data_IF_583549456707
#
_entry.id   IF_583549456707
#
_cell.length_a   1.000
_cell.length_b   1.000
_cell.length_c   1.000
_cell.angle_alpha   90.00
_cell.angle_beta   90.00
_cell.angle_gamma   90.00
#
_symmetry.space_group_name_H-M   'P 1'
#
loop_
_entity.id
_entity.type
_entity.pdbx_description
1 polymer ?
#
# COMPACT_ATOMS: atom_id res chain seq x y z
N UNK A 1 2.98 19.22 -2.19
CA UNK A 1 2.34 18.67 -3.03
C UNK A 1 2.97 19.22 -4.74
N UNK A 2 4.15 19.21 -4.81
CA UNK A 2 4.86 20.39 -6.00
C UNK A 2 4.70 18.94 -7.17
N UNK A 3 4.88 18.15 -6.90
CA UNK A 3 4.68 16.93 -8.20
C UNK A 3 3.65 16.45 -8.75
N UNK A 4 2.43 17.12 -7.91
CA UNK A 4 0.94 17.16 -8.38
C UNK A 4 0.69 18.06 -9.77
N UNK A 5 0.06 17.37 -10.47
CA UNK A 5 -0.77 17.83 -11.86
C UNK A 5 -2.15 18.32 -11.88
N UNK A 6 -2.65 18.31 -10.73
CA UNK A 6 -4.13 18.24 -10.34
C UNK A 6 -4.76 17.43 -10.69
N UNK A 7 -5.06 16.24 -11.34
CA UNK A 7 -5.52 15.48 -12.53
C UNK A 7 -6.66 15.00 -11.66
N UNK A 8 -7.30 15.05 -10.59
CA UNK A 8 -8.20 15.02 -9.47
C UNK A 8 -8.90 13.18 -9.83
N UNK A 9 -8.06 12.41 -10.11
CA UNK A 9 -7.76 10.94 -9.97
C UNK A 9 -8.05 10.16 -8.65
N UNK A 10 -6.86 10.80 -7.33
CA UNK A 10 -7.09 10.73 -6.10
C UNK A 10 -8.01 11.50 -5.05
N UNK A 11 -8.77 12.25 -5.92
CA UNK A 11 -9.83 12.97 -5.13
C UNK A 11 -11.47 12.17 -5.62
N UNK A 12 -11.55 11.46 -6.88
CA UNK A 12 -12.44 11.01 -7.06
C UNK A 12 -12.54 9.32 -6.59
N UNK A 13 -11.01 8.91 -6.29
CA UNK A 13 -10.92 7.46 -5.66
C UNK A 13 -11.40 7.83 -4.18
N UNK A 14 -11.06 8.67 -3.69
CA UNK A 14 -11.41 9.09 -2.02
C UNK A 14 -13.19 9.33 -2.23
N UNK A 15 -13.34 9.68 -2.83
CA UNK A 15 -14.82 10.23 -2.95
C UNK A 15 -15.98 9.12 -3.48
N UNK A 16 -15.54 7.96 -4.38
CA UNK A 16 -16.53 6.85 -4.76
C UNK A 16 -15.75 6.09 -4.25
N UNK A 17 -15.08 5.68 -3.84
CA UNK A 17 -14.57 3.86 -3.89
C UNK A 17 -13.84 3.70 -1.84
N UNK A 18 -13.19 4.86 -2.02
CA UNK A 18 -12.60 4.74 -0.29
C UNK A 18 -13.91 5.59 0.44
N UNK A 19 -14.74 5.89 0.32
CA UNK A 19 -15.90 6.65 0.57
C UNK A 19 -15.13 7.65 1.82
N UNK A 20 -14.42 8.30 1.79
CA UNK A 20 -13.36 9.76 2.16
C UNK A 20 -13.40 10.98 1.16
N UNK A 21 -14.71 11.38 1.84
CA UNK A 21 -15.35 12.70 0.81
C UNK A 21 -14.21 13.91 2.10
N UNK A 22 -13.53 13.89 2.43
CA UNK A 22 -12.75 14.74 3.08
C UNK A 22 -11.29 15.46 2.32
N UNK A 23 -11.23 14.37 1.62
CA UNK A 23 -9.96 14.26 0.79
C UNK A 23 -10.43 15.00 -1.15
N UNK A 24 -9.88 16.61 -0.80
CA UNK A 24 -10.31 17.25 -2.15
C UNK A 24 -9.90 18.47 -2.30
N UNK A 25 -10.05 19.53 -3.28
CA UNK A 25 -9.38 20.22 -3.73
C UNK A 25 -9.80 21.70 -2.72
N UNK A 26 -8.32 22.49 -2.14
CA UNK A 26 -8.74 23.70 -1.92
C UNK A 26 -7.85 24.55 -2.91
N UNK A 27 -8.49 25.86 -2.29
CA UNK A 27 -8.10 26.95 -3.98
C UNK A 27 -8.42 27.22 -5.16
N UNK A 28 -8.10 27.65 -6.14
CA UNK A 28 -8.31 28.28 -7.19
C UNK A 28 -7.38 28.00 -8.04
N UNK A 29 -7.33 27.97 -9.37
CA UNK A 29 -5.51 28.54 -10.31
C UNK A 29 -4.84 28.03 -9.84
N UNK A 30 -4.02 28.52 -9.86
CA UNK A 30 -2.24 27.87 -10.00
C UNK A 30 -1.79 27.46 -8.24
N UNK A 31 -2.95 28.12 -7.58
CA UNK A 31 -2.62 28.03 -6.22
C UNK A 31 -3.30 27.45 -5.70
N UNK A 32 -3.90 26.37 -6.66
CA UNK A 32 -4.90 24.88 -6.11
C UNK A 32 -4.23 24.09 -5.56
N UNK A 33 -4.59 23.30 -4.40
CA UNK A 33 -3.59 22.27 -3.67
C UNK A 33 -5.02 20.82 -3.60
N UNK A 34 -3.82 19.78 -3.82
CA UNK A 34 -5.31 18.44 -3.63
C UNK A 34 -4.53 18.51 -2.00
N UNK A 35 -5.74 17.68 -1.35
CA UNK A 35 -5.25 17.37 0.23
C UNK A 35 -6.66 17.38 0.96
N UNK A 36 -6.37 17.26 2.16
CA UNK A 36 -7.52 17.68 3.19
C UNK A 36 -7.30 19.25 3.95
N UNK A 37 -8.63 20.12 3.36
CA UNK A 37 -8.64 21.12 4.09
C UNK A 37 -7.88 21.44 5.32
N UNK A 38 -8.61 20.61 6.71
CA UNK A 38 -8.06 20.49 7.60
C UNK A 38 -6.59 19.31 8.01
N UNK A 39 -5.55 19.45 8.79
CA UNK A 39 -4.61 18.72 9.12
C UNK A 39 -5.40 17.47 9.54
N UNK A 40 -5.61 16.08 8.51
CA UNK A 40 -6.39 14.70 8.38
C UNK A 40 -5.74 13.72 8.01
N UNK A 41 -5.41 12.69 8.53
CA UNK A 41 -4.88 11.65 7.82
C UNK A 41 -5.94 10.73 7.30
N UNK A 42 -5.68 10.36 6.17
CA UNK A 42 -6.39 9.78 5.04
C UNK A 42 -6.72 8.37 6.31
N UNK A 43 -8.09 8.52 6.73
CA UNK A 43 -8.41 7.44 7.74
C UNK A 43 -9.41 6.10 6.86
N UNK A 44 -8.74 5.50 5.94
CA UNK A 44 -9.64 4.33 5.40
C UNK A 44 -8.99 3.24 5.10
N UNK A 45 -9.44 2.08 5.14
CA UNK A 45 -8.88 1.02 4.86
C UNK A 45 -8.48 0.89 3.16
N UNK A 46 -8.99 1.23 2.17
CA UNK A 46 -8.26 1.33 1.15
C UNK A 46 -7.72 2.52 0.22
N UNK A 47 -7.19 2.98 1.57
CA UNK A 47 -6.18 4.89 1.18
C UNK A 47 -4.95 4.33 0.66
N UNK A 48 -4.43 3.54 0.49
CA UNK A 48 -3.11 3.21 -0.24
C UNK A 48 -3.05 2.64 -1.69
N UNK A 49 -4.50 2.62 -2.23
CA UNK A 49 -4.54 2.02 -2.87
C UNK A 49 -4.37 3.40 -4.37
N UNK A 50 -4.74 4.99 -3.65
CA UNK A 50 -4.05 6.41 -3.82
C UNK A 50 -3.11 6.36 -5.04
N UNK A 51 -1.92 5.32 -4.03
CA UNK A 51 -0.96 4.95 -4.20
C UNK A 51 -0.41 4.96 -5.79
N UNK A 52 -1.50 3.75 -6.41
CA UNK A 52 -1.28 3.33 -7.84
C UNK A 52 -1.81 4.00 -8.56
N UNK A 53 -2.76 5.10 -8.22
CA UNK A 53 -3.33 5.78 -9.29
C UNK A 53 -3.32 6.90 -9.52
N UNK A 54 -1.99 7.03 -8.47
CA UNK A 54 -1.08 8.57 -8.90
C UNK A 54 -0.27 8.40 -10.22
N UNK A 55 -0.04 9.11 -11.19
CA UNK A 55 0.30 9.46 -12.40
C UNK A 55 2.10 10.02 -12.83
N UNK A 56 1.99 10.59 -10.95
CA UNK A 56 3.66 11.59 -11.60
C UNK A 56 4.40 10.73 -9.98
N UNK A 57 3.91 10.56 -8.65
CA UNK A 57 4.15 9.99 -7.78
C UNK A 57 4.46 11.11 -6.62
N UNK A 58 3.78 12.17 -7.16
CA UNK A 58 3.21 13.31 -5.78
C UNK A 58 2.45 12.75 -4.72
N UNK A 59 2.24 11.02 -4.97
CA UNK A 59 1.47 10.31 -3.63
C UNK A 59 2.30 8.79 -3.78
N UNK A 60 2.68 8.88 -2.49
CA UNK A 60 3.99 7.59 -2.75
C UNK A 60 3.79 6.81 -1.46
N UNK A 61 3.99 5.69 -1.19
CA UNK A 61 4.37 4.91 -0.31
C UNK A 61 5.40 5.12 0.76
N UNK A 62 4.72 5.89 1.92
CA UNK A 62 6.09 5.75 2.83
C UNK A 62 6.82 4.94 3.00
N UNK A 63 6.21 3.77 3.74
CA UNK A 63 6.85 2.51 3.59
C UNK A 63 7.92 2.19 3.12
N UNK A 64 8.20 2.25 1.45
CA UNK A 64 8.65 1.81 0.27
C UNK A 64 9.43 3.18 0.04
N UNK A 65 9.60 4.48 0.51
CA UNK A 65 10.01 5.61 0.28
C UNK A 65 11.48 5.21 0.10
N UNK A 66 12.06 5.20 -1.30
CA UNK A 66 13.67 5.09 -1.39
C UNK A 66 14.10 3.95 -1.00
N UNK A 67 13.93 2.74 -1.01
CA UNK A 67 14.41 1.14 -0.59
C UNK A 67 14.76 1.14 -1.98
N UNK A 68 13.66 1.04 -3.09
CA UNK A 68 14.29 0.36 -4.47
C UNK A 68 13.75 0.73 -5.52
N UNK A 69 14.52 0.73 -6.56
CA UNK A 69 13.89 1.28 -7.94
C UNK A 69 13.12 0.24 -8.71
N UNK A 70 11.91 0.59 -9.06
CA UNK A 70 11.13 -0.40 -10.29
C UNK A 70 11.83 -1.69 -11.46
N UNK A 71 12.98 -0.87 -11.84
CA UNK A 71 13.87 -1.88 -12.59
C UNK A 71 14.48 -3.12 -12.07
N UNK A 72 14.82 -2.60 -11.05
CA UNK A 72 15.80 -3.59 -9.98
C UNK A 72 14.87 -4.58 -9.67
N UNK A 73 13.67 -4.43 -8.99
CA UNK A 73 12.39 -5.52 -8.43
C UNK A 73 12.00 -6.95 -9.57
N UNK A 74 12.39 -8.41 -8.95
CA UNK A 74 11.93 -9.17 -9.68
C UNK A 74 10.28 -8.97 -9.64
N UNK A 75 9.62 -9.41 -10.25
CA UNK A 75 7.81 -9.84 -10.14
C UNK A 75 7.74 -11.22 -9.78
N UNK A 76 6.49 -11.59 -9.03
CA UNK A 76 5.80 -12.41 -8.32
C UNK A 76 4.95 -12.51 -8.44
N UNK A 77 3.75 -13.24 -9.27
CA UNK A 77 2.40 -13.12 -8.80
C UNK A 77 2.18 -14.15 -8.08
N UNK A 78 0.65 -13.51 -6.67
CA UNK A 78 0.46 -14.25 -5.67
C UNK A 78 -1.55 -14.23 -5.29
N UNK A 79 -1.68 -14.56 -4.01
CA UNK A 79 -2.36 -14.55 -3.67
C UNK A 79 -2.40 -13.85 -2.29
N UNK A 80 -3.34 -12.48 -2.05
CA UNK A 80 -3.01 -12.36 -0.58
C UNK A 80 -3.98 -13.22 0.56
N UNK A 81 -3.38 -13.23 2.00
CA UNK A 81 -3.42 -14.42 2.74
C UNK A 81 -3.83 -13.45 4.03
N UNK A 82 -3.62 -12.28 4.46
CA UNK A 82 -4.73 -11.12 5.33
C UNK A 82 -5.83 -10.92 5.21
N UNK A 83 -6.75 -11.27 4.53
CA UNK A 83 -8.10 -11.81 4.66
C UNK A 83 -8.76 -13.09 3.82
N UNK A 84 -10.07 -13.12 4.14
CA UNK A 84 -10.96 -14.28 3.51
C UNK A 84 -11.02 -13.62 1.77
N UNK A 85 -10.68 -12.97 1.51
CA UNK A 85 -11.04 -12.31 0.08
C UNK A 85 -10.26 -12.82 -0.86
N UNK A 86 -9.36 -13.11 -0.60
CA UNK A 86 -8.08 -13.72 -1.63
C UNK A 86 -7.42 -12.95 -2.75
N UNK A 87 -7.42 -11.50 -2.65
CA UNK A 87 -7.26 -10.55 -3.56
C UNK A 87 -5.79 -11.21 -4.40
N UNK A 88 -5.82 -10.69 -5.56
CA UNK A 88 -4.54 -11.06 -7.06
C UNK A 88 -3.75 -9.85 -6.00
N UNK A 89 -2.26 -10.59 -6.50
CA UNK A 89 -1.61 -9.62 -5.64
C UNK A 89 -0.14 -9.52 -6.52
N UNK A 90 1.04 -9.08 -7.23
CA UNK A 90 1.97 -9.47 -7.64
C UNK A 90 3.03 -8.72 -6.61
N UNK A 91 3.64 -9.41 -6.02
CA UNK A 91 4.66 -9.27 -4.85
C UNK A 91 6.07 -9.08 -5.63
N UNK A 92 6.74 -7.32 -5.41
CA UNK A 92 8.17 -7.35 -5.76
C UNK A 92 9.18 -7.57 -4.35
N UNK A 93 10.26 -8.33 -5.06
CA UNK A 93 11.01 -8.44 -4.37
C UNK A 93 12.19 -8.57 -5.15
N UNK A 94 13.53 -7.92 -4.09
CA UNK A 94 14.94 -7.97 -4.06
C UNK A 94 15.97 -8.66 -3.62
N UNK A 95 17.13 -9.54 -4.22
CA UNK A 95 17.73 -10.21 -2.91
C UNK A 95 17.58 -11.35 -2.12
N UNK A 96 15.70 -11.46 -2.17
CA UNK A 96 15.35 -12.65 -1.32
C UNK A 96 14.35 -11.82 -0.76
N UNK A 97 14.20 -10.50 -0.38
CA UNK A 97 13.51 -9.84 0.57
C UNK A 97 12.47 -9.08 -0.15
N UNK A 98 11.44 -8.81 0.13
CA UNK A 98 10.24 -8.34 -0.23
C UNK A 98 10.29 -6.63 -0.30
N UNK A 99 10.01 -6.10 -0.90
CA UNK A 99 10.34 -4.73 -1.24
C UNK A 99 8.56 -4.32 -1.52
N UNK A 100 7.65 -4.08 -2.19
CA UNK A 100 6.53 -3.97 -1.78
C UNK A 100 5.47 -5.04 -2.33
N UNK A 101 4.21 -4.44 -2.33
CA UNK A 101 2.85 -5.15 -2.62
C UNK A 101 2.34 -4.52 -3.42
N UNK A 102 1.87 -5.19 -4.56
CA UNK A 102 0.99 -4.03 -5.74
C UNK A 102 -0.25 -5.11 -5.74
N UNK A 103 -1.50 -4.54 -6.41
CA UNK A 103 -2.63 -5.33 -6.32
C UNK A 103 -2.07 -5.87 -8.15
N UNK A 104 -2.68 -7.06 -8.69
CA UNK A 104 -3.15 -7.38 -9.49
C UNK A 104 -4.06 -7.45 -9.90
N UNK A 105 -4.77 -7.09 -11.37
CA UNK A 105 -6.21 -6.80 -12.07
C UNK A 105 -6.63 -8.29 -12.02
N UNK A 106 -7.85 -8.63 -11.57
CA UNK A 106 -8.97 -9.39 -11.22
C UNK A 106 -9.87 -9.21 -10.98
N UNK A 107 -11.02 -8.62 -12.27
CA UNK A 107 -12.51 -8.38 -12.52
C UNK A 107 -13.20 -9.65 -11.43
N UNK A 108 -13.07 -10.15 -11.71
CA UNK A 108 -14.13 -11.17 -10.87
C UNK A 108 -13.77 -11.15 -9.03
N UNK A 109 -12.73 -10.81 -8.84
CA UNK A 109 -12.28 -10.46 -7.20
C UNK A 109 -11.82 -9.43 -6.50
N UNK A 110 -10.95 -8.41 -7.04
CA UNK A 110 -10.66 -7.10 -6.07
C UNK A 110 -10.70 -5.99 -7.77
N UNK A 111 -10.98 -6.05 -8.70
CA UNK A 111 -10.38 -5.40 -9.88
C UNK A 111 -9.36 -4.83 -10.18
N UNK A 112 -8.31 -3.50 -9.16
CA UNK A 112 -7.37 -3.54 -9.19
C UNK A 112 -6.90 -2.82 -7.47
N UNK A 113 -8.12 -3.27 -7.16
CA UNK A 113 -7.95 -2.66 -5.56
C UNK A 113 -7.30 -3.78 -4.66
N UNK A 114 -6.92 -3.29 -3.08
CA UNK A 114 -6.40 -4.21 -2.56
C UNK A 114 -6.28 -3.76 -1.27
N UNK A 115 -6.52 -4.33 0.11
CA UNK A 115 -6.90 -3.40 1.62
C UNK A 115 -5.17 -2.86 1.58
N UNK A 116 -5.22 -2.55 2.50
CA UNK A 116 -3.92 -1.49 3.39
C UNK A 116 -3.50 -2.41 4.21
N UNK A 117 -4.12 -3.37 4.64
CA UNK A 117 -3.51 -4.42 5.42
C UNK A 117 -2.51 -5.26 4.56
N UNK A 118 -3.32 -5.74 3.32
CA UNK A 118 -2.36 -6.39 2.41
C UNK A 118 -1.29 -5.93 1.31
N UNK A 119 -1.43 -4.56 1.74
CA UNK A 119 -0.51 -3.55 1.00
C UNK A 119 0.68 -3.32 1.91
N UNK A 120 0.72 -3.10 3.23
CA UNK A 120 1.83 -3.18 3.85
C UNK A 120 1.85 -4.27 4.78
N UNK A 121 1.59 -4.97 5.19
CA UNK A 121 2.00 -6.11 5.65
C UNK A 121 3.49 -6.65 5.81
N UNK A 122 4.17 -6.54 4.67
CA UNK A 122 4.99 -7.06 4.01
C UNK A 122 5.98 -6.60 5.06
N UNK A 123 6.32 -5.64 5.69
CA UNK A 123 7.10 -5.48 7.05
C UNK A 123 7.01 -5.92 7.52
N UNK A 124 6.34 -6.97 8.50
CA UNK A 124 6.02 -7.61 9.32
C UNK A 124 6.80 -9.37 9.00
N UNK A 125 6.86 -9.48 7.80
CA UNK A 125 7.41 -10.70 7.08
C UNK A 125 8.81 -10.83 7.27
N UNK A 126 9.60 -9.81 7.82
CA UNK A 126 11.09 -9.83 7.68
C UNK A 126 11.27 -9.39 9.56
N UNK A 127 10.28 -9.15 10.20
CA UNK A 127 10.35 -9.46 11.73
C UNK A 127 9.64 -10.02 12.52
N UNK A 128 10.27 -10.39 13.44
CA UNK A 128 10.26 -11.63 14.79
C UNK A 128 9.67 -13.08 13.97
N UNK A 129 10.61 -13.40 12.74
CA UNK A 129 10.43 -14.54 12.41
C UNK A 129 10.97 -16.29 13.22
N UNK A 130 10.16 -16.63 13.57
CA UNK A 130 10.85 -18.36 13.80
C UNK A 130 11.68 -18.99 13.03
N UNK A 131 12.78 -19.12 13.15
CA UNK A 131 14.13 -19.35 12.14
C UNK A 131 14.07 -21.17 12.87
N UNK A 132 14.69 -21.09 13.83
CA UNK A 132 15.22 -22.41 14.90
C UNK A 132 13.43 -23.00 14.97
N UNK A 133 13.27 -24.11 15.07
CA UNK A 133 11.87 -25.19 16.02
C UNK A 133 12.86 -25.06 17.45
N UNK A 134 12.21 -24.44 18.85
CA UNK A 134 12.62 -24.27 19.95
C UNK A 134 11.90 -25.36 20.99
N UNK A 135 12.56 -25.67 21.60
CA UNK A 135 11.43 -27.09 22.78
C UNK A 135 12.04 -26.12 24.27
N UNK A 136 11.00 -26.61 25.28
CA UNK A 136 10.91 -25.82 26.11
C UNK A 136 11.97 -27.19 27.21
N UNK A 137 13.26 -26.20 27.52
CA UNK A 137 13.83 -26.57 28.70
C UNK A 137 13.06 -27.02 30.23
N UNK A 138 13.47 -27.58 30.86
CA UNK A 138 13.36 -28.10 32.44
C UNK A 138 12.93 -27.16 33.24
N UNK A 139 13.02 -25.73 32.54
CA UNK A 139 12.80 -24.57 34.07
C UNK A 139 12.03 -23.70 32.56
N UNK A 140 11.29 -24.24 31.70
CA UNK A 140 9.94 -23.46 31.04
C UNK A 140 10.40 -22.61 29.85
N UNK A 141 12.02 -22.60 29.76
CA UNK A 141 12.40 -21.54 28.99
C UNK A 141 12.01 -21.89 27.37
N UNK A 142 11.97 -21.79 26.34
CA UNK A 142 11.81 -21.78 24.79
C UNK A 142 13.25 -21.72 24.58
N UNK A 143 13.98 -23.00 24.03
CA UNK A 143 15.65 -22.65 23.83
C UNK A 143 15.66 -23.57 21.74
#
# INVERSE_FOLDING_TARGET
MNRCIHCTRCVRFANEVAAFPEFGTTGRGFDMQIGTYVEKLFASELSGNVIDLCPVGALLSKPYSFTARPWELRKTESVDVMDALGSNIVIHHRGGELMRINPKMNDEVNEEWISDKARFSYDGLKTQRLICPMIKDQSGVLR
#
